data_IF_829783825171
#
_entry.id   IF_829783825171
#
_cell.length_a   1.000
_cell.length_b   1.000
_cell.length_c   1.000
_cell.angle_alpha   90.00
_cell.angle_beta   90.00
_cell.angle_gamma   90.00
#
_symmetry.space_group_name_H-M   'P 1'
#
loop_
_entity.id
_entity.type
_entity.pdbx_description
1 polymer ?
#
# COMPACT_ATOMS: atom_id res chain seq x y z
N UNK A 1 -8.96 -17.59 -22.80
CA UNK A 1 -8.95 -17.07 -21.04
C UNK A 1 -9.40 -15.84 -21.77
N UNK A 2 -10.79 -15.75 -20.93
CA UNK A 2 -11.69 -14.13 -21.42
C UNK A 2 -11.46 -13.01 -20.71
N UNK A 3 -11.33 -11.73 -20.89
CA UNK A 3 -10.42 -10.65 -20.03
C UNK A 3 -12.04 -9.46 -20.26
N UNK A 4 -12.54 -9.43 -18.81
CA UNK A 4 -13.49 -8.39 -18.52
C UNK A 4 -12.55 -6.67 -18.07
N UNK A 5 -12.88 -5.86 -18.78
CA UNK A 5 -12.33 -4.97 -18.46
C UNK A 5 -13.82 -4.07 -17.99
N UNK A 6 -13.33 -3.35 -16.49
CA UNK A 6 -14.21 -2.99 -15.96
C UNK A 6 -13.94 -1.52 -15.55
N UNK A 7 -15.17 -0.88 -16.14
CA UNK A 7 -15.41 0.96 -16.24
C UNK A 7 -16.77 1.39 -15.98
N UNK A 8 -16.44 1.87 -14.77
CA UNK A 8 -17.81 2.83 -13.94
C UNK A 8 -17.78 4.14 -14.85
N UNK A 9 -18.51 4.64 -15.09
CA UNK A 9 -18.85 5.95 -16.29
C UNK A 9 -20.36 6.67 -15.70
N UNK A 10 -19.91 7.71 -15.71
CA UNK A 10 -20.58 9.20 -14.49
C UNK A 10 -20.91 10.18 -16.07
N UNK A 11 -21.65 10.83 -15.68
CA UNK A 11 -21.37 12.10 -16.94
C UNK A 11 -20.43 12.97 -17.02
N UNK A 12 -19.20 13.37 -15.85
CA UNK A 12 -18.35 14.18 -16.70
C UNK A 12 -17.23 13.44 -16.78
N UNK A 13 -17.41 12.17 -17.27
CA UNK A 13 -16.78 11.11 -18.27
C UNK A 13 -16.87 10.82 -19.70
N UNK A 14 -18.07 10.99 -19.87
CA UNK A 14 -18.59 11.20 -21.01
C UNK A 14 -17.85 11.64 -22.33
N UNK A 15 -17.17 13.01 -22.08
CA UNK A 15 -16.36 13.30 -23.52
C UNK A 15 -15.01 12.45 -23.90
N UNK A 16 -15.02 11.34 -22.76
CA UNK A 16 -13.42 10.67 -23.00
C UNK A 16 -13.67 9.96 -23.13
N UNK A 17 -15.19 9.05 -22.96
CA UNK A 17 -15.00 7.90 -23.51
C UNK A 17 -15.32 7.03 -25.14
N UNK A 18 -14.95 7.87 -25.99
CA UNK A 18 -14.97 7.28 -27.40
C UNK A 18 -13.26 7.03 -27.38
N UNK A 19 -12.36 7.65 -26.42
CA UNK A 19 -11.02 7.48 -26.72
C UNK A 19 -10.79 6.41 -25.85
N UNK A 20 -11.22 5.99 -24.65
CA UNK A 20 -11.54 4.56 -24.06
C UNK A 20 -11.81 3.07 -24.65
N UNK A 21 -13.07 3.57 -25.29
CA UNK A 21 -13.36 2.84 -26.19
C UNK A 21 -12.52 2.51 -27.13
N UNK A 22 -12.38 3.34 -28.58
CA UNK A 22 -11.40 3.05 -29.44
C UNK A 22 -10.28 2.70 -28.98
N UNK A 23 -9.19 2.66 -27.87
CA UNK A 23 -8.22 1.93 -27.34
C UNK A 23 -8.52 0.21 -26.83
N UNK A 24 -9.50 -0.17 -26.23
CA UNK A 24 -9.94 -1.31 -26.53
C UNK A 24 -10.32 -1.89 -27.47
N UNK A 25 -11.28 -1.22 -28.20
CA UNK A 25 -11.29 -2.04 -29.55
C UNK A 25 -10.06 -2.13 -30.81
N UNK A 26 -9.03 -1.54 -30.27
CA UNK A 26 -7.59 -1.63 -31.13
C UNK A 26 -6.46 -2.60 -30.15
N UNK A 27 -7.36 -3.55 -29.20
CA UNK A 27 -5.91 -4.50 -28.92
C UNK A 27 -6.04 -5.32 -29.70
N UNK A 28 -4.58 -5.96 -29.21
CA UNK A 28 -4.05 -7.15 -29.95
C UNK A 28 -4.90 -8.40 -29.87
N UNK A 29 -4.96 -8.47 -28.46
CA UNK A 29 -6.05 -9.26 -27.72
C UNK A 29 -7.24 -9.38 -28.03
N UNK A 30 -7.67 -10.44 -28.54
CA UNK A 30 -9.90 -10.12 -29.20
C UNK A 30 -10.45 -10.75 -27.83
N UNK A 31 -10.17 -11.69 -27.30
CA UNK A 31 -11.27 -11.95 -26.14
C UNK A 31 -11.42 -11.40 -25.24
N UNK A 32 -11.78 -10.81 -25.10
CA UNK A 32 -12.67 -9.30 -24.00
C UNK A 32 -13.83 -9.54 -24.30
N UNK A 33 -14.19 -8.89 -23.02
CA UNK A 33 -16.03 -8.12 -22.88
C UNK A 33 -15.33 -6.81 -22.29
N UNK A 34 -16.22 -5.83 -22.10
CA UNK A 34 -16.52 -4.23 -21.34
C UNK A 34 -17.52 -4.42 -20.66
N UNK A 35 -17.52 -4.09 -19.73
CA UNK A 35 -18.05 -4.14 -18.50
C UNK A 35 -18.62 -2.72 -18.21
N UNK A 36 -19.18 -1.85 -18.69
CA UNK A 36 -19.37 -0.46 -18.05
C UNK A 36 -20.66 -0.66 -17.18
N UNK A 37 -20.53 0.25 -16.19
CA UNK A 37 -21.61 0.89 -14.97
C UNK A 37 -21.91 1.99 -15.40
N UNK A 38 -23.17 2.39 -15.37
CA UNK A 38 -23.21 3.90 -15.59
C UNK A 38 -23.91 4.29 -14.20
N UNK A 39 -23.60 5.23 -13.83
CA UNK A 39 -23.98 5.99 -12.80
C UNK A 39 -24.43 7.34 -12.43
N UNK A 40 -24.50 8.23 -11.81
CA UNK A 40 -24.91 9.82 -12.10
C UNK A 40 -24.93 10.65 -13.42
N UNK A 41 -26.10 10.06 -13.78
CA UNK A 41 -26.26 10.92 -15.31
C UNK A 41 -25.20 10.18 -16.07
N UNK A 42 -24.06 8.88 -16.17
CA UNK A 42 -23.71 8.31 -17.09
C UNK A 42 -24.31 7.40 -18.32
N UNK A 43 -23.74 8.19 -19.34
CA UNK A 43 -24.61 7.81 -20.95
C UNK A 43 -23.93 6.80 -21.48
N UNK A 44 -24.32 5.83 -22.22
CA UNK A 44 -22.85 5.23 -23.29
C UNK A 44 -23.58 5.72 -24.61
N UNK A 45 -22.69 6.28 -25.26
CA UNK A 45 -22.68 6.76 -26.93
C UNK A 45 -23.17 5.62 -27.81
N UNK A 46 -24.55 5.31 -28.44
CA UNK A 46 -25.38 4.29 -28.84
C UNK A 46 -24.60 3.64 -30.08
N UNK A 47 -23.74 4.06 -30.43
CA UNK A 47 -22.59 3.68 -31.47
C UNK A 47 -21.78 2.54 -30.54
N UNK A 48 -21.17 2.28 -29.18
CA UNK A 48 -20.55 1.51 -28.53
C UNK A 48 -21.78 0.14 -27.83
N UNK A 49 -22.71 0.69 -28.07
CA UNK A 49 -23.47 -0.40 -27.86
C UNK A 49 -24.18 -1.44 -28.75
N UNK A 50 -22.95 -1.44 -29.96
CA UNK A 50 -23.14 -2.21 -31.16
C UNK A 50 -22.52 -2.82 -31.15
N UNK A 51 -21.22 -3.16 -30.47
CA UNK A 51 -20.44 -4.24 -30.27
C UNK A 51 -21.00 -5.01 -29.14
N UNK A 52 -21.08 -6.38 -29.53
CA UNK A 52 -21.36 -7.24 -28.68
C UNK A 52 -20.64 -7.88 -27.64
N UNK A 53 -19.74 -7.56 -27.72
CA UNK A 53 -19.02 -7.54 -26.45
C UNK A 53 -19.00 -6.57 -25.06
N UNK A 54 -19.79 -5.14 -25.42
CA UNK A 54 -19.97 -4.15 -24.51
C UNK A 54 -21.09 -4.68 -23.78
N UNK A 55 -21.19 -4.72 -22.76
CA UNK A 55 -22.02 -4.99 -21.35
C UNK A 55 -22.47 -3.86 -20.90
N UNK A 56 -23.44 -3.39 -20.71
CA UNK A 56 -23.77 -2.00 -20.13
C UNK A 56 -24.72 -2.32 -18.99
N UNK A 57 -24.39 -1.86 -17.35
CA UNK A 57 -25.54 -1.89 -16.56
C UNK A 57 -25.55 -0.28 -15.69
N UNK A 58 -27.22 -0.19 -15.59
CA UNK A 58 -27.15 1.12 -14.60
C UNK A 58 -27.23 0.59 -13.06
N UNK A 59 -26.52 1.12 -12.26
CA UNK A 59 -26.48 2.21 -10.65
C UNK A 59 -26.98 3.27 -10.94
N UNK A 60 -27.49 3.39 -9.91
CA UNK A 60 -28.07 4.85 -9.25
C UNK A 60 -27.56 4.70 -7.93
N UNK A 61 -26.35 6.13 -7.63
CA UNK A 61 -25.78 6.20 -6.32
C UNK A 61 -26.93 6.76 -5.46
N UNK A 62 -26.98 6.20 -4.22
CA UNK A 62 -28.07 7.10 -3.41
C UNK A 62 -27.03 8.47 -2.86
N UNK A 63 -25.57 8.39 -2.71
CA UNK A 63 -24.94 9.38 -2.44
C UNK A 63 -24.31 10.15 -3.70
N UNK A 64 -24.81 11.00 -4.67
CA UNK A 64 -24.02 11.71 -5.29
C UNK A 64 -22.94 12.67 -5.11
N UNK A 65 -22.63 13.07 -4.04
CA UNK A 65 -21.48 13.78 -3.50
C UNK A 65 -20.37 13.20 -2.97
N UNK A 66 -20.31 11.30 -2.99
CA UNK A 66 -19.46 10.74 -2.89
C UNK A 66 -19.51 9.53 -3.97
N UNK A 67 -18.75 10.08 -4.92
CA UNK A 67 -18.64 8.40 -6.00
C UNK A 67 -17.95 7.37 -4.71
N UNK A 68 -18.73 6.52 -4.99
CA UNK A 68 -18.34 5.00 -4.04
C UNK A 68 -17.53 4.19 -4.98
N UNK A 69 -16.77 4.61 -5.92
CA UNK A 69 -16.17 3.82 -7.24
C UNK A 69 -15.74 1.98 -6.70
N UNK A 70 -15.22 2.20 -5.63
CA UNK A 70 -15.26 0.71 -5.36
C UNK A 70 -16.31 -0.63 -5.04
N UNK A 71 -17.95 0.49 -4.78
CA UNK A 71 -19.02 0.06 -4.93
C UNK A 71 -19.40 -0.91 -6.19
N UNK A 72 -19.23 0.55 -7.14
CA UNK A 72 -19.43 0.33 -8.49
C UNK A 72 -18.37 -0.79 -9.71
N UNK A 73 -17.59 -0.62 -8.82
CA UNK A 73 -16.14 -1.60 -9.25
C UNK A 73 -16.52 -2.80 -9.25
N UNK A 74 -16.91 -3.25 -7.77
CA UNK A 74 -17.69 -4.39 -6.96
C UNK A 74 -18.75 -4.83 -8.11
N UNK A 75 -19.68 -4.37 -7.98
CA UNK A 75 -20.82 -4.56 -9.06
C UNK A 75 -20.48 -4.80 -10.25
N UNK A 76 -19.37 -3.96 -11.42
CA UNK A 76 -19.36 -4.76 -12.33
C UNK A 76 -18.36 -5.79 -12.52
N UNK A 77 -17.42 -6.28 -11.58
CA UNK A 77 -16.98 -7.26 -11.13
C UNK A 77 -18.14 -8.81 -11.12
N UNK A 78 -19.14 -8.14 -10.47
CA UNK A 78 -20.42 -9.22 -9.92
C UNK A 78 -20.98 -9.28 -11.30
N UNK A 79 -20.52 -8.36 -12.51
CA UNK A 79 -21.67 -8.22 -13.69
C UNK A 79 -20.35 -9.27 -14.84
N UNK A 80 -19.28 -9.23 -14.34
CA UNK A 80 -18.24 -9.74 -15.82
C UNK A 80 -18.23 -11.32 -15.58
N UNK A 81 -17.68 -12.08 -17.06
CA UNK A 81 -17.63 -12.91 -16.99
C UNK A 81 -16.21 -13.87 -17.15
N UNK A 82 -15.65 -12.99 -17.45
CA UNK A 82 -13.78 -13.17 -17.75
C UNK A 82 -13.25 -13.81 -16.52
N UNK A 83 -12.45 -14.54 -16.87
CA UNK A 83 -10.85 -15.10 -15.69
C UNK A 83 -10.14 -14.47 -15.32
N UNK A 84 -10.03 -12.90 -16.23
CA UNK A 84 -9.51 -11.57 -15.38
C UNK A 84 -9.94 -10.31 -15.55
N UNK A 85 -9.59 -10.01 -14.24
CA UNK A 85 -10.60 -8.27 -14.45
C UNK A 85 -9.44 -7.45 -14.60
N UNK A 86 -9.56 -6.45 -15.43
CA UNK A 86 -9.07 -5.18 -15.61
C UNK A 86 -9.48 -3.67 -15.75
N UNK A 87 -8.85 -3.35 -14.91
CA UNK A 87 -9.62 -1.60 -14.49
C UNK A 87 -9.01 -1.13 -15.48
N UNK A 88 -10.40 -0.42 -16.11
CA UNK A 88 -9.85 0.71 -17.36
C UNK A 88 -11.15 2.19 -16.45
N UNK A 89 -10.57 2.89 -16.32
CA UNK A 89 -11.05 4.28 -16.26
C UNK A 89 -11.93 5.38 -17.58
N UNK A 90 -12.68 5.86 -17.01
CA UNK A 90 -13.30 6.33 -18.25
C UNK A 90 -13.31 7.20 -19.00
N UNK A 91 -12.07 7.73 -19.08
CA UNK A 91 -11.51 9.04 -18.92
C UNK A 91 -9.48 8.83 -19.55
N UNK A 92 -9.62 6.92 -19.25
CA UNK A 92 -8.58 6.92 -19.92
C UNK A 92 -8.48 6.22 -21.51
N UNK A 93 -6.84 5.77 -21.10
CA UNK A 93 -6.55 4.62 -22.41
C UNK A 93 -5.76 3.46 -22.61
N UNK A 94 -5.87 2.70 -23.16
CA UNK A 94 -4.58 1.53 -22.78
C UNK A 94 -3.85 1.39 -24.26
N UNK A 95 -2.77 1.13 -24.03
CA UNK A 95 -1.87 1.10 -25.39
C UNK A 95 -2.39 -0.53 -26.41
N UNK A 96 -1.89 -0.41 -27.35
CA UNK A 96 -2.68 -1.65 -28.13
C UNK A 96 -2.19 -3.09 -28.09
N UNK A 97 -1.45 -3.25 -27.02
CA UNK A 97 -1.03 -4.25 -26.88
C UNK A 97 -1.29 -4.56 -25.29
N UNK A 98 -1.90 -3.66 -24.25
CA UNK A 98 -2.47 -4.13 -23.20
C UNK A 98 -2.70 -5.39 -22.74
N UNK A 99 -3.72 -5.49 -23.20
CA UNK A 99 -4.84 -6.84 -22.60
C UNK A 99 -3.56 -8.19 -23.52
N UNK A 100 -3.04 -8.57 -24.30
CA UNK A 100 -2.12 -9.49 -24.45
C UNK A 100 -1.19 -9.55 -23.28
N UNK A 101 -0.50 -8.03 -22.63
CA UNK A 101 0.55 -8.72 -21.70
C UNK A 101 0.58 -8.45 -20.43
N UNK A 102 -1.06 -8.24 -20.47
CA UNK A 102 -1.79 -8.79 -19.08
C UNK A 102 -2.28 -9.75 -18.77
N UNK A 103 -3.07 -10.62 -19.92
CA UNK A 103 -3.00 -12.31 -20.35
C UNK A 103 -1.69 -12.87 -20.18
N UNK A 104 -0.52 -12.04 -20.44
CA UNK A 104 0.46 -13.19 -20.66
C UNK A 104 1.23 -12.84 -19.24
N UNK A 105 1.27 -12.19 -18.31
CA UNK A 105 1.22 -11.77 -17.50
C UNK A 105 0.74 -12.29 -16.24
N UNK A 106 -0.84 -13.23 -16.73
CA UNK A 106 -1.36 -14.08 -15.65
C UNK A 106 -0.79 -15.75 -16.25
N UNK A 107 0.23 -15.91 -17.48
CA UNK A 107 0.59 -17.53 -17.86
C UNK A 107 1.02 -18.51 -16.24
N UNK A 108 1.62 -17.50 -15.31
CA UNK A 108 1.97 -18.27 -13.83
C UNK A 108 0.17 -18.01 -12.96
N UNK A 109 0.06 -19.18 -12.11
CA UNK A 109 -1.53 -19.49 -11.91
C UNK A 109 -1.05 -19.28 -11.06
N UNK A 110 0.24 -18.79 -10.01
CA UNK A 110 0.05 -18.75 -8.52
C UNK A 110 0.31 -16.44 -8.22
N UNK A 111 0.15 -16.24 -9.72
CA UNK A 111 0.28 -14.57 -10.04
C UNK A 111 -1.55 -14.15 -9.56
N UNK A 112 -1.93 -13.85 -9.06
CA UNK A 112 -3.39 -12.97 -8.40
C UNK A 112 -3.72 -11.27 -8.58
N UNK A 113 -2.29 -10.56 -9.23
CA UNK A 113 -2.35 -8.84 -9.76
C UNK A 113 -1.15 -8.87 -10.25
N UNK A 114 -1.59 -8.21 -11.44
CA UNK A 114 -0.94 -7.74 -12.57
C UNK A 114 -0.62 -6.09 -12.62
N UNK A 115 0.46 -5.43 -12.29
CA UNK A 115 0.85 -4.29 -12.65
C UNK A 115 1.50 -3.83 -13.78
N UNK A 116 0.92 -2.52 -14.10
CA UNK A 116 1.97 -1.77 -15.38
C UNK A 116 2.71 -0.76 -15.05
N UNK A 117 3.36 -0.09 -15.68
CA UNK A 117 4.06 1.44 -15.91
C UNK A 117 3.02 2.31 -16.71
N UNK A 118 2.41 3.41 -16.41
CA UNK A 118 1.89 4.16 -17.01
C UNK A 118 2.26 5.59 -17.10
N UNK A 119 1.61 6.68 -18.61
CA UNK A 119 1.84 7.45 -18.37
C UNK A 119 1.10 8.64 -18.59
N UNK A 120 1.21 9.82 -18.19
CA UNK A 120 0.25 11.24 -17.60
C UNK A 120 0.78 12.00 -19.04
N UNK A 121 -0.12 12.27 -19.72
CA UNK A 121 -1.04 13.19 -20.53
C UNK A 121 -2.02 14.42 -20.08
N UNK A 122 -1.48 15.94 -20.51
CA UNK A 122 -2.63 16.86 -20.31
C UNK A 122 -3.43 16.40 -21.17
N UNK A 123 -5.09 16.86 -21.03
CA UNK A 123 -6.29 16.26 -21.96
C UNK A 123 -6.07 17.03 -23.14
N UNK A 124 -5.69 18.39 -23.04
CA UNK A 124 -6.04 19.57 -24.51
C UNK A 124 -4.94 19.31 -25.09
N UNK A 125 -3.60 19.17 -24.67
CA UNK A 125 -1.90 19.63 -25.23
C UNK A 125 -1.53 18.23 -25.48
N UNK A 126 -1.57 16.84 -25.32
CA UNK A 126 -1.06 16.18 -24.72
C UNK A 126 0.57 15.94 -24.29
N UNK A 127 0.92 17.56 -23.41
CA UNK A 127 1.86 17.26 -22.59
C UNK A 127 1.92 16.11 -21.86
N UNK A 128 3.20 15.81 -21.80
CA UNK A 128 4.04 14.74 -20.66
C UNK A 128 3.62 15.55 -19.21
N UNK A 129 3.56 14.85 -18.39
CA UNK A 129 3.63 14.73 -16.91
C UNK A 129 4.27 13.82 -16.31
N UNK A 130 4.89 13.99 -15.16
CA UNK A 130 6.08 13.47 -14.31
C UNK A 130 5.68 13.70 -13.21
N UNK A 131 6.03 12.82 -12.21
CA UNK A 131 6.28 12.56 -10.51
C UNK A 131 7.52 13.42 -10.20
N UNK A 132 7.74 13.73 -9.04
CA UNK A 132 9.46 14.19 -8.64
C UNK A 132 10.08 13.33 -8.58
N UNK A 133 11.15 13.57 -9.20
CA UNK A 133 12.45 12.74 -8.73
C UNK A 133 12.67 12.49 -7.83
N UNK A 134 12.19 13.70 -6.78
CA UNK A 134 12.82 14.18 -5.65
C UNK A 134 11.99 13.32 -4.54
N UNK A 135 11.17 12.82 -5.17
CA UNK A 135 10.15 11.20 -4.26
C UNK A 135 10.28 9.89 -4.57
N UNK A 136 11.72 9.98 -5.25
CA UNK A 136 12.40 8.61 -5.89
C UNK A 136 11.29 8.12 -7.37
N UNK A 137 10.45 8.61 -7.99
CA UNK A 137 10.17 8.37 -9.09
C UNK A 137 11.35 8.46 -10.65
N UNK A 138 11.06 7.03 -11.12
CA UNK A 138 12.12 7.19 -12.31
C UNK A 138 10.74 7.31 -13.57
N UNK A 139 11.20 7.84 -14.64
CA UNK A 139 10.85 7.97 -15.57
C UNK A 139 11.74 7.46 -16.80
N UNK A 140 10.94 7.57 -17.80
CA UNK A 140 11.67 7.52 -19.68
C UNK A 140 11.09 7.78 -20.04
N UNK A 141 11.65 8.17 -21.64
CA UNK A 141 10.70 8.77 -22.72
C UNK A 141 9.89 7.35 -23.40
N UNK A 142 8.67 8.02 -23.38
CA UNK A 142 7.70 7.10 -24.03
C UNK A 142 6.69 8.12 -25.14
N UNK A 143 6.74 7.02 -26.28
CA UNK A 143 6.09 7.30 -27.81
C UNK A 143 4.59 6.93 -27.87
N UNK A 144 3.71 7.76 -27.71
CA UNK A 144 2.17 7.27 -28.20
C UNK A 144 1.83 8.24 -29.45
N UNK A 145 2.03 7.13 -30.30
CA UNK A 145 1.75 7.64 -31.70
C UNK A 145 2.86 8.76 -32.03
N UNK A 146 2.73 10.27 -32.22
CA UNK A 146 3.49 11.60 -32.58
C UNK A 146 3.81 12.27 -31.33
N UNK A 147 3.27 11.97 -30.10
CA UNK A 147 3.20 12.52 -28.94
C UNK A 147 4.22 12.18 -28.06
N UNK A 148 5.24 12.81 -27.73
CA UNK A 148 6.62 12.09 -26.37
C UNK A 148 6.00 12.47 -25.06
N UNK A 149 5.35 11.82 -24.30
CA UNK A 149 5.29 11.30 -23.50
C UNK A 149 6.44 10.68 -22.08
N UNK A 150 6.06 10.56 -20.50
CA UNK A 150 6.81 10.10 -19.71
C UNK A 150 6.56 9.12 -19.47
N UNK A 151 6.97 8.22 -19.53
CA UNK A 151 6.79 6.56 -18.92
C UNK A 151 7.55 7.04 -17.42
N UNK A 152 5.83 6.34 -16.51
CA UNK A 152 6.48 6.45 -14.97
C UNK A 152 6.60 5.07 -14.76
N UNK A 153 7.96 4.69 -14.24
CA UNK A 153 8.08 3.17 -13.87
C UNK A 153 7.10 3.02 -12.63
N UNK A 154 6.55 2.06 -12.82
CA UNK A 154 5.77 1.47 -11.15
C UNK A 154 6.90 0.92 -10.52
N UNK A 155 6.67 1.66 -9.01
CA UNK A 155 7.22 1.01 -7.98
C UNK A 155 6.52 -0.65 -7.50
N UNK A 156 7.64 -1.67 -6.81
CA UNK A 156 7.50 -2.74 -6.67
C UNK A 156 6.05 -2.27 -5.53
N UNK A 157 5.51 -3.76 -5.96
CA UNK A 157 4.38 -3.85 -4.60
C UNK A 157 4.92 -4.36 -3.49
N UNK A 158 5.08 -3.62 -2.50
CA UNK A 158 5.15 -4.31 -1.04
C UNK A 158 4.59 -3.42 -0.09
N UNK A 159 4.75 -3.95 1.45
CA UNK A 159 4.29 -2.70 2.52
C UNK A 159 4.97 -1.67 2.67
N UNK A 160 6.37 -1.36 2.38
CA UNK A 160 7.08 0.19 2.48
C UNK A 160 6.31 0.90 1.79
N UNK A 161 5.98 0.29 -0.10
CA UNK A 161 5.72 1.19 -0.67
C UNK A 161 4.26 2.02 -0.87
N UNK A 162 3.14 1.24 -0.09
CA UNK A 162 1.88 0.66 -0.02
C UNK A 162 1.49 2.08 1.27
N UNK A 163 2.69 2.20 2.29
CA UNK A 163 2.80 3.16 3.19
C UNK A 163 2.34 4.71 2.47
N UNK A 164 3.80 5.10 1.62
CA UNK A 164 4.28 6.09 0.96
C UNK A 164 3.81 7.03 -0.34
N UNK A 165 3.11 5.78 -1.33
CA UNK A 165 3.10 5.59 -2.38
C UNK A 165 1.73 5.58 -3.10
N UNK A 166 0.72 6.22 -2.24
CA UNK A 166 -0.67 5.73 -2.10
C UNK A 166 -1.25 5.30 -3.54
N UNK A 167 -1.16 5.34 -4.57
CA UNK A 167 -1.30 4.93 -5.73
C UNK A 167 -0.42 3.66 -6.24
N UNK A 168 0.34 2.83 -5.76
CA UNK A 168 1.23 2.03 -6.24
C UNK A 168 0.51 0.37 -5.42
N UNK A 169 0.35 -0.66 -6.41
CA UNK A 169 0.73 -0.26 -7.94
C UNK A 169 0.03 0.18 -8.84
N UNK A 170 0.83 1.22 -9.62
CA UNK A 170 -0.08 1.51 -10.86
C UNK A 170 -0.91 1.27 -11.74
N UNK A 171 -1.34 1.89 -12.51
CA UNK A 171 -1.85 1.31 -13.75
C UNK A 171 -1.15 0.75 -14.54
N UNK A 172 -1.46 -0.32 -15.73
CA UNK A 172 -2.60 -0.86 -15.54
C UNK A 172 -3.00 -1.82 -14.06
N UNK A 173 -3.82 -2.26 -13.64
CA UNK A 173 -4.34 -3.07 -12.73
C UNK A 173 -5.31 -3.91 -13.08
N UNK A 174 -4.84 -5.26 -12.79
CA UNK A 174 -5.62 -6.46 -13.37
C UNK A 174 -5.61 -7.86 -12.10
N UNK A 175 -6.51 -8.24 -11.76
CA UNK A 175 -6.68 -9.46 -11.10
C UNK A 175 -7.32 -10.23 -11.26
N UNK A 176 -7.00 -11.29 -11.28
CA UNK A 176 -7.69 -12.94 -11.65
C UNK A 176 -8.91 -12.79 -10.74
N UNK A 177 -9.98 -13.08 -11.53
CA UNK A 177 -11.25 -13.44 -10.83
C UNK A 177 -11.72 -14.34 -9.50
N UNK A 178 -11.03 -14.96 -9.56
CA UNK A 178 -11.27 -16.37 -8.58
C UNK A 178 -10.27 -15.41 -7.22
N UNK A 179 -9.41 -15.10 -7.43
CA UNK A 179 -8.59 -13.89 -6.21
C UNK A 179 -9.02 -12.81 -5.60
N UNK A 180 -9.77 -11.97 -6.62
CA UNK A 180 -10.56 -10.92 -6.52
C UNK A 180 -11.70 -11.34 -5.54
N UNK A 181 -12.26 -12.67 -5.70
CA UNK A 181 -13.60 -13.19 -5.21
C UNK A 181 -13.17 -13.81 -3.71
N UNK A 182 -11.89 -14.25 -3.95
CA UNK A 182 -11.52 -15.27 -2.70
C UNK A 182 -10.91 -13.94 -1.26
N UNK A 183 -10.52 -12.82 -1.66
CA UNK A 183 -10.48 -11.30 -0.52
C UNK A 183 -11.34 -10.74 -0.37
N UNK A 184 -12.77 -10.96 -1.29
CA UNK A 184 -14.10 -9.92 -1.10
C UNK A 184 -14.30 -9.32 -1.94
N UNK A 185 -13.66 -8.86 -2.46
CA UNK A 185 -13.62 -8.04 -3.98
C UNK A 185 -13.55 -6.40 -3.05
N UNK A 186 -13.45 -5.42 -3.75
CA UNK A 186 -13.70 -4.18 -3.40
C UNK A 186 -14.26 -3.78 -1.96
N UNK A 187 -14.09 -2.94 -0.94
CA UNK A 187 -14.86 -2.72 0.25
C UNK A 187 -15.66 -1.21 -0.27
N UNK A 188 -16.71 -2.19 0.01
CA UNK A 188 -18.21 -0.59 -0.62
C UNK A 188 -18.12 0.12 0.18
N UNK A 189 -17.72 0.06 1.34
CA UNK A 189 -17.63 1.25 2.77
C UNK A 189 -16.59 2.37 2.06
N UNK A 190 -16.07 1.92 1.72
CA UNK A 190 -14.95 3.30 1.78
C UNK A 190 -14.83 4.30 0.36
N UNK A 191 -14.75 5.38 0.85
CA UNK A 191 -15.47 6.55 -0.22
C UNK A 191 -14.57 6.75 -1.77
N UNK A 192 -12.78 6.79 -1.03
CA UNK A 192 -11.91 7.04 -2.41
C UNK A 192 -11.06 5.78 -1.41
N UNK A 193 -9.86 5.60 -2.75
CA UNK A 193 -8.76 4.99 -2.43
C UNK A 193 -8.91 3.38 -1.92
N UNK A 194 -10.12 2.82 -2.47
CA UNK A 194 -10.57 1.88 -2.38
C UNK A 194 -9.69 0.67 -3.38
N UNK A 195 -8.99 1.21 -4.48
CA UNK A 195 -7.66 0.47 -4.82
C UNK A 195 -7.33 0.10 -4.05
N UNK A 196 -6.44 0.97 -3.29
CA UNK A 196 -5.19 1.20 -2.40
C UNK A 196 -5.95 -0.33 -1.47
N UNK A 197 -7.09 0.14 -0.75
CA UNK A 197 -7.05 -1.10 0.02
C UNK A 197 -7.57 -2.10 -0.62
N UNK A 198 -7.92 -2.65 -1.80
CA UNK A 198 -7.61 -3.58 -2.19
C UNK A 198 -6.12 -4.20 -3.03
N UNK A 199 -5.50 -3.91 -2.85
CA UNK A 199 -4.05 -3.64 -2.74
C UNK A 199 -3.36 -4.23 -1.67
N UNK A 200 -3.67 -3.49 -0.34
CA UNK A 200 -3.72 -4.37 0.72
C UNK A 200 -3.99 -5.22 1.01
N UNK A 201 -5.11 -5.82 0.60
CA UNK A 201 -5.70 -7.01 1.14
C UNK A 201 -5.23 -8.06 -0.08
N UNK A 202 -4.84 -8.09 -1.15
CA UNK A 202 -4.06 -8.53 -2.34
C UNK A 202 -2.72 -9.14 -1.50
N UNK A 203 -2.23 -8.00 -1.15
CA UNK A 203 -0.81 -8.33 -0.43
C UNK A 203 -0.85 -9.05 0.58
N UNK A 204 -1.67 -8.80 1.74
CA UNK A 204 -1.91 -9.51 2.58
C UNK A 204 -2.14 -11.50 2.51
N UNK A 205 -2.97 -11.89 1.51
CA UNK A 205 -3.48 -12.51 0.97
C UNK A 205 -2.35 -13.50 0.62
N UNK A 206 -1.80 -12.84 -0.96
CA UNK A 206 -0.93 -13.44 -1.86
C UNK A 206 0.67 -13.35 -1.71
N UNK A 207 0.69 -12.31 -1.16
CA UNK A 207 2.21 -11.78 -0.60
C UNK A 207 2.84 -11.07 -2.12
N UNK A 208 4.23 -11.05 -2.15
CA UNK A 208 4.78 -9.96 -3.19
C UNK A 208 4.88 -11.11 -4.56
N UNK A 209 4.84 -12.18 -4.28
CA UNK A 209 5.01 -13.42 -5.18
C UNK A 209 3.43 -13.21 -5.84
N UNK A 210 2.61 -12.93 -5.08
CA UNK A 210 1.35 -13.03 -6.04
C UNK A 210 1.14 -11.57 -6.76
N UNK A 211 1.93 -10.63 -6.97
CA UNK A 211 2.35 -9.31 -7.84
C UNK A 211 3.33 -9.97 -9.29
N UNK A 212 2.30 -9.33 -10.34
CA UNK A 212 3.63 -9.40 -11.51
C UNK A 212 3.59 -7.91 -12.14
N UNK A 213 4.69 -7.44 -11.73
CA UNK A 213 5.32 -6.22 -12.68
C UNK A 213 5.37 -6.26 -14.24
N UNK A 214 4.74 -5.53 -15.02
CA UNK A 214 4.93 -5.26 -16.18
C UNK A 214 5.67 -4.22 -16.70
N UNK A 215 7.19 -4.28 -16.59
CA UNK A 215 7.81 -3.25 -17.16
C UNK A 215 7.99 -2.80 -18.49
N UNK A 216 6.18 -2.31 -18.91
CA UNK A 216 6.19 -1.81 -20.21
C UNK A 216 4.57 -0.01 -19.71
N UNK A 217 4.72 0.72 -20.58
CA UNK A 217 3.86 1.70 -20.21
C UNK A 217 2.57 0.79 -20.80
N UNK A 218 1.55 0.33 -20.59
CA UNK A 218 0.42 -0.18 -20.94
C UNK A 218 -1.00 0.84 -20.44
N UNK A 219 -0.80 1.81 -19.76
CA UNK A 219 -1.68 2.94 -19.49
C UNK A 219 -1.76 4.21 -20.27
N UNK A 220 -2.54 4.81 -20.27
CA UNK A 220 -2.11 6.42 -20.69
C UNK A 220 -3.66 7.10 -19.72
N UNK A 221 -3.17 7.86 -18.68
CA UNK A 221 -3.74 8.62 -17.72
C UNK A 221 -4.26 9.98 -18.02
N UNK A 222 -5.28 10.46 -18.14
CA UNK A 222 -5.75 11.44 -18.63
C UNK A 222 -5.89 12.80 -17.37
N UNK A 223 -4.80 13.87 -17.67
CA UNK A 223 -5.30 14.39 -16.43
C UNK A 223 -5.97 16.24 -16.73
N UNK A 224 -6.89 16.19 -16.30
CA UNK A 224 -7.66 17.28 -16.38
C UNK A 224 -8.61 17.71 -15.14
N UNK A 225 -8.83 18.94 -15.39
CA UNK A 225 -9.44 19.49 -13.13
C UNK A 225 -10.33 18.78 -12.69
N UNK A 226 -11.16 17.95 -13.16
CA UNK A 226 -12.10 17.31 -12.77
C UNK A 226 -11.74 15.95 -12.10
N UNK A 227 -10.51 15.30 -12.34
CA UNK A 227 -9.90 13.93 -11.74
C UNK A 227 -9.92 14.07 -10.41
N UNK A 228 -10.30 12.48 -9.66
CA UNK A 228 -10.69 12.81 -8.68
C UNK A 228 -9.72 13.09 -7.73
N UNK A 229 -8.06 12.35 -7.66
CA UNK A 229 -7.45 12.69 -7.34
C UNK A 229 -6.86 14.28 -7.49
N UNK A 230 -7.15 15.06 -8.24
CA UNK A 230 -6.81 16.46 -7.70
C UNK A 230 -8.20 17.27 -7.19
N UNK A 231 -9.37 16.78 -7.49
CA UNK A 231 -9.94 17.37 -6.45
C UNK A 231 -10.64 16.67 -5.18
N UNK A 232 -10.20 15.81 -5.00
CA UNK A 232 -10.11 14.88 -3.81
C UNK A 232 -9.07 14.47 -2.99
N UNK A 233 -7.82 15.60 -3.15
CA UNK A 233 -6.29 14.70 -2.83
C UNK A 233 -6.57 14.73 -1.25
N UNK A 234 -6.81 15.26 -0.41
CA UNK A 234 -6.85 15.25 1.00
C UNK A 234 -7.41 14.06 1.67
N UNK A 235 -8.37 13.50 0.85
CA UNK A 235 -9.49 12.70 1.32
C UNK A 235 -8.63 11.13 0.91
N UNK A 236 -8.65 11.23 0.04
CA UNK A 236 -7.53 10.19 -1.17
C UNK A 236 -6.27 10.20 0.09
N UNK A 237 -5.36 10.65 0.43
CA UNK A 237 -4.46 10.78 1.02
C UNK A 237 -4.58 10.38 2.32
N UNK A 238 -6.14 10.69 3.35
CA UNK A 238 -6.37 10.39 4.40
C UNK A 238 -7.07 8.80 4.92
N UNK A 239 -7.50 8.94 3.57
CA UNK A 239 -8.50 6.92 3.46
C UNK A 239 -7.25 6.37 3.03
N UNK A 240 -5.97 6.43 2.12
CA UNK A 240 -5.01 5.95 1.81
C UNK A 240 -3.78 5.64 2.92
N UNK A 241 -3.81 6.32 3.97
CA UNK A 241 -2.78 6.09 5.25
C UNK A 241 -4.00 5.12 6.17
N UNK A 242 -5.41 5.52 6.24
CA UNK A 242 -6.41 4.25 7.12
C UNK A 242 -5.96 3.26 6.39
N UNK A 243 -6.33 3.07 5.16
CA UNK A 243 -6.06 1.40 4.64
C UNK A 243 -4.67 1.11 5.43
N UNK A 244 -3.45 1.78 4.82
CA UNK A 244 -2.86 0.77 5.28
C UNK A 244 -2.59 0.86 6.81
N UNK A 245 -3.14 1.68 7.71
CA UNK A 245 -2.85 1.48 9.06
C UNK A 245 -3.64 0.38 9.45
N UNK A 246 -4.88 -0.14 8.46
CA UNK A 246 -5.55 -1.29 8.92
C UNK A 246 -4.79 -2.50 8.65
N UNK A 247 -4.42 -2.67 7.73
CA UNK A 247 -3.61 -3.98 6.74
C UNK A 247 -2.11 -4.12 7.19
N UNK A 248 -1.28 -2.94 7.57
CA UNK A 248 0.21 -2.58 7.66
C UNK A 248 0.75 -3.88 8.46
N UNK A 249 0.18 -4.15 9.92
CA UNK A 249 0.94 -5.34 10.47
C UNK A 249 0.82 -6.91 9.84
N UNK A 250 -0.31 -7.33 9.43
CA UNK A 250 -0.40 -8.42 8.81
C UNK A 250 0.27 -8.19 7.37
N UNK A 251 0.38 -7.00 6.51
CA UNK A 251 1.54 -7.10 5.55
C UNK A 251 2.88 -7.38 5.59
N UNK A 252 3.23 -6.50 6.99
CA UNK A 252 4.41 -6.97 7.58
C UNK A 252 4.99 -8.65 7.88
N UNK A 253 3.72 -8.82 8.68
CA UNK A 253 4.32 -10.23 8.95
C UNK A 253 3.92 -11.51 7.81
N UNK A 254 3.24 -10.88 6.63
CA UNK A 254 3.44 -11.58 5.39
C UNK A 254 4.83 -11.79 4.95
N UNK A 255 4.48 -10.50 4.34
CA UNK A 255 6.13 -9.86 3.97
C UNK A 255 7.32 -10.72 4.94
N UNK A 256 7.69 -10.57 5.58
CA UNK A 256 8.27 -11.46 6.93
C UNK A 256 8.48 -12.82 6.28
N UNK A 257 7.27 -13.83 6.57
CA UNK A 257 7.12 -14.96 6.28
C UNK A 257 7.57 -15.42 4.87
N UNK A 258 7.17 -14.43 3.88
CA UNK A 258 7.42 -15.10 2.59
C UNK A 258 8.91 -14.98 2.25
N UNK A 259 9.69 -14.14 3.08
CA UNK A 259 11.62 -14.00 2.80
C UNK A 259 11.95 -15.18 4.15
N UNK A 260 11.62 -16.00 4.84
CA UNK A 260 11.97 -16.87 5.67
C UNK A 260 12.51 -16.50 6.77
N UNK A 261 12.02 -15.01 6.89
CA UNK A 261 12.07 -14.19 8.55
C UNK A 261 11.98 -14.70 9.35
N UNK A 262 12.68 -14.08 10.44
CA UNK A 262 12.33 -13.99 11.80
C UNK A 262 10.90 -13.41 12.43
N UNK A 263 9.83 -13.97 12.98
CA UNK A 263 9.21 -12.93 13.39
C UNK A 263 8.64 -13.30 14.98
N UNK A 264 9.15 -12.54 15.68
CA UNK A 264 9.51 -12.11 17.09
C UNK A 264 8.75 -11.57 18.20
N UNK A 265 8.79 -11.95 19.33
CA UNK A 265 7.50 -10.88 20.67
C UNK A 265 8.22 -11.10 21.33
N UNK A 266 9.31 -9.70 21.66
CA UNK A 266 10.36 -9.26 22.80
C UNK A 266 9.78 -9.45 24.03
N UNK A 267 9.44 -9.81 25.06
CA UNK A 267 8.92 -10.02 26.54
C UNK A 267 7.25 -10.34 26.08
N UNK A 268 7.24 -11.09 25.34
CA UNK A 268 5.78 -12.36 24.82
C UNK A 268 5.70 -12.91 25.39
N UNK A 269 5.94 -13.57 26.95
CA UNK A 269 5.51 -15.17 27.54
C UNK A 269 4.49 -15.15 27.76
N UNK A 270 3.97 -13.67 28.15
CA UNK A 270 1.86 -13.85 28.50
C UNK A 270 1.12 -13.07 27.23
N UNK A 271 1.45 -12.27 26.80
CA UNK A 271 0.46 -12.02 25.63
C UNK A 271 1.29 -11.35 24.13
N UNK A 272 2.11 -13.05 24.10
CA UNK A 272 2.33 -13.10 22.34
C UNK A 272 1.06 -12.89 21.12
N UNK A 273 1.57 -12.05 20.39
CA UNK A 273 0.60 -12.66 19.18
C UNK A 273 0.75 -14.15 18.13
N UNK A 274 -0.31 -14.72 18.26
CA UNK A 274 -0.43 -16.01 17.38
C UNK A 274 0.51 -15.86 15.86
N UNK A 275 1.51 -16.98 16.27
CA UNK A 275 2.41 -17.23 15.18
C UNK A 275 3.95 -16.38 15.31
N UNK A 276 3.73 -15.22 16.22
CA UNK A 276 5.21 -15.47 17.19
C UNK A 276 5.74 -15.75 17.89
N UNK A 277 7.79 -15.77 17.40
CA UNK A 277 8.10 -16.61 18.64
C UNK A 277 8.37 -16.17 19.36
N UNK A 278 8.04 -16.55 21.05
CA UNK A 278 8.42 -15.55 22.23
C UNK A 278 9.48 -15.00 22.65
N UNK A 279 10.61 -14.20 22.75
CA UNK A 279 11.82 -14.21 23.61
C UNK A 279 11.47 -13.08 25.21
N UNK A 280 11.58 -13.90 26.13
CA UNK A 280 11.86 -13.44 27.31
C UNK A 280 12.68 -13.62 28.67
N UNK A 281 12.71 -13.47 29.75
CA UNK A 281 13.85 -14.13 30.40
C UNK A 281 13.63 -15.31 30.87
N UNK A 282 12.66 -15.82 30.88
CA UNK A 282 12.55 -17.04 31.05
C UNK A 282 11.32 -17.73 30.66
N UNK A 283 11.05 -19.08 30.78
CA UNK A 283 9.61 -19.19 30.02
C UNK A 283 9.28 -19.26 28.39
N UNK A 284 10.16 -19.07 27.53
CA UNK A 284 10.15 -18.21 26.40
C UNK A 284 10.18 -19.76 25.24
N UNK A 285 10.26 -19.22 23.77
CA UNK A 285 10.69 -20.24 23.13
C UNK A 285 12.40 -19.46 22.78
N UNK A 286 12.41 -18.51 22.89
CA UNK A 286 14.04 -18.10 23.13
C UNK A 286 14.21 -17.34 24.43
N UNK A 287 14.82 -17.76 25.19
CA UNK A 287 15.59 -17.46 26.92
C UNK A 287 16.55 -16.78 26.64
N UNK A 288 16.39 -15.27 27.04
CA UNK A 288 17.18 -14.10 26.35
C UNK A 288 17.35 -13.00 27.51
N UNK A 289 18.11 -12.35 28.21
CA UNK A 289 17.79 -11.19 28.53
C UNK A 289 18.42 -9.86 27.32
N UNK A 290 17.63 -9.19 27.49
CA UNK A 290 17.19 -8.31 26.22
C UNK A 290 18.11 -6.69 26.79
N UNK A 291 19.34 -6.86 27.74
CA UNK A 291 19.85 -6.40 28.52
C UNK A 291 20.95 -6.02 27.98
N UNK A 292 21.45 -7.70 27.31
CA UNK A 292 23.13 -8.30 26.82
C UNK A 292 22.21 -8.16 25.37
N UNK A 293 23.27 -8.60 24.63
CA UNK A 293 23.74 -8.77 23.18
C UNK A 293 22.21 -9.86 22.73
N UNK A 294 21.69 -9.51 21.85
CA UNK A 294 20.40 -10.58 21.31
C UNK A 294 21.27 -12.08 20.56
N UNK A 295 20.39 -13.10 20.93
CA UNK A 295 20.98 -13.78 20.39
C UNK A 295 20.30 -14.28 18.99
N UNK A 296 20.85 -13.67 18.37
CA UNK A 296 19.92 -13.70 16.98
C UNK A 296 20.73 -13.01 15.83
N UNK A 297 21.26 -13.22 14.66
CA UNK A 297 21.98 -13.13 13.67
C UNK A 297 21.79 -11.78 13.18
N UNK A 298 22.47 -10.88 12.39
CA UNK A 298 22.40 -9.21 11.86
C UNK A 298 21.40 -9.77 10.46
N UNK A 299 19.94 -9.13 10.47
CA UNK A 299 19.33 -8.88 9.45
C UNK A 299 18.63 -10.56 9.24
N UNK A 300 18.17 -11.35 10.61
CA UNK A 300 17.57 -12.50 10.61
C UNK A 300 16.16 -12.17 10.50
N UNK A 301 15.61 -11.21 11.34
CA UNK A 301 14.26 -10.67 11.76
C UNK A 301 13.41 -9.92 10.52
N UNK A 302 12.27 -10.16 10.91
CA UNK A 302 11.57 -9.51 9.11
C UNK A 302 10.92 -8.27 10.46
N UNK A 303 10.40 -9.23 11.64
CA UNK A 303 9.08 -8.29 12.17
C UNK A 303 9.78 -9.00 13.87
N UNK A 304 10.01 -7.86 14.29
CA UNK A 304 9.90 -7.46 15.84
C UNK A 304 9.11 -6.89 16.69
N UNK A 305 8.12 -7.34 17.69
CA UNK A 305 7.17 -6.81 18.37
C UNK A 305 7.63 -6.57 20.01
N UNK A 306 7.35 -5.06 20.12
CA UNK A 306 8.09 -4.94 21.98
C UNK A 306 6.94 -4.14 22.58
N UNK A 307 5.67 -5.11 23.22
CA UNK A 307 4.69 -4.55 23.75
C UNK A 307 5.12 -4.66 25.27
N UNK A 308 5.19 -3.14 25.83
CA UNK A 308 5.55 -3.14 27.49
C UNK A 308 6.77 -3.70 27.67
N UNK A 309 8.01 -3.61 27.51
CA UNK A 309 9.21 -3.84 27.64
C UNK A 309 10.29 -2.86 27.56
N UNK A 310 10.46 -1.88 26.57
CA UNK A 310 11.80 -1.23 26.22
C UNK A 310 11.53 -0.28 27.59
N UNK A 311 10.61 0.08 28.19
CA UNK A 311 10.16 0.98 29.69
C UNK A 311 11.09 0.52 30.63
N UNK A 312 11.44 -1.24 30.73
CA UNK A 312 11.96 -1.86 31.92
C UNK A 312 13.77 -2.00 31.48
N UNK A 313 13.91 -1.72 30.01
CA UNK A 313 15.36 -1.39 29.32
C UNK A 313 16.10 -0.68 29.88
N UNK A 314 17.39 -0.75 30.84
CA UNK A 314 18.24 0.49 31.23
C UNK A 314 18.97 1.25 30.30
N UNK A 315 19.05 0.73 29.16
CA UNK A 315 20.15 1.42 27.75
C UNK A 315 18.70 1.23 26.89
N UNK A 316 18.70 2.36 26.85
CA UNK A 316 17.09 2.33 25.42
C UNK A 316 18.29 2.72 24.19
N UNK A 317 19.21 3.06 23.79
CA UNK A 317 19.70 3.17 22.84
C UNK A 317 20.20 1.37 22.50
N UNK A 318 20.95 0.91 23.58
CA UNK A 318 21.37 -0.62 23.21
C UNK A 318 20.29 -1.53 22.73
N UNK A 319 19.08 -1.47 23.26
CA UNK A 319 17.86 -1.92 22.72
C UNK A 319 17.39 -1.47 21.27
N UNK A 320 17.40 -0.21 20.71
CA UNK A 320 17.15 0.17 19.67
C UNK A 320 18.30 -0.32 18.65
N UNK A 321 19.62 -0.48 19.16
CA UNK A 321 20.82 -0.62 18.29
C UNK A 321 20.77 -2.38 18.04
N UNK A 322 20.19 -2.89 19.39
CA UNK A 322 19.83 -4.64 18.73
C UNK A 322 19.16 -4.76 17.83
N UNK A 323 17.59 -4.18 18.22
CA UNK A 323 16.62 -4.13 17.00
C UNK A 323 17.22 -3.52 15.74
N UNK A 324 17.38 -2.72 15.65
CA UNK A 324 18.03 -2.33 14.06
C UNK A 324 19.04 -3.32 13.56
N UNK A 325 20.28 -3.85 14.40
CA UNK A 325 21.45 -4.92 13.91
C UNK A 325 20.26 -6.36 13.70
N UNK A 326 19.95 -6.83 14.29
CA UNK A 326 18.39 -7.88 13.84
C UNK A 326 17.99 -7.91 12.88
N UNK A 327 16.95 -6.74 12.90
CA UNK A 327 15.74 -6.64 11.43
C UNK A 327 16.79 -6.57 10.22
N UNK A 328 16.30 -7.23 9.40
CA UNK A 328 16.45 -7.12 7.97
C UNK A 328 15.90 -5.91 7.15
N UNK A 329 16.89 -5.48 6.29
CA UNK A 329 16.55 -4.42 5.39
C UNK A 329 15.17 -4.01 5.20
N UNK A 330 14.40 -3.08 5.48
CA UNK A 330 12.87 -2.90 5.28
C UNK A 330 11.94 -3.66 6.73
N UNK A 331 12.62 -4.50 7.38
CA UNK A 331 11.92 -5.27 8.42
C UNK A 331 11.05 -3.79 9.82
N UNK A 332 10.26 -4.64 10.18
CA UNK A 332 9.64 -3.88 11.35
C UNK A 332 9.78 -3.91 12.75
N UNK A 333 10.04 -2.77 13.46
CA UNK A 333 9.97 -2.64 14.73
C UNK A 333 8.60 -2.21 15.32
N UNK A 334 7.53 -3.15 15.80
CA UNK A 334 6.13 -3.04 16.69
C UNK A 334 6.71 -2.55 18.04
N UNK A 335 6.49 -1.28 18.18
CA UNK A 335 7.19 -0.84 19.63
C UNK A 335 5.45 -0.07 20.19
N UNK A 336 5.07 -0.93 21.41
CA UNK A 336 4.15 -0.50 22.53
C UNK A 336 4.62 -0.03 23.65
N UNK A 337 4.65 0.96 24.03
CA UNK A 337 5.56 2.03 25.69
C UNK A 337 4.01 2.67 26.28
N UNK A 338 4.49 2.58 27.56
CA UNK A 338 3.55 3.65 28.01
C UNK A 338 4.20 5.52 27.94
N UNK A 339 3.64 5.95 27.55
CA UNK A 339 3.97 7.25 27.48
C UNK A 339 3.86 8.29 28.16
N UNK A 340 5.04 9.46 28.32
CA UNK A 340 5.29 10.42 28.97
C UNK A 340 4.05 11.50 28.90
N UNK A 341 3.23 11.30 28.28
CA UNK A 341 2.57 12.65 27.86
C UNK A 341 1.35 12.20 28.57
N UNK A 342 1.47 10.82 29.29
CA UNK A 342 0.30 10.36 30.34
C UNK A 342 0.87 9.15 31.87
N UNK A 343 0.23 9.49 32.63
CA UNK A 343 1.20 9.12 34.09
C UNK A 343 1.32 7.97 34.03
N UNK A 344 1.04 6.96 33.07
CA UNK A 344 1.53 5.44 32.86
C UNK A 344 2.71 5.09 32.64
N UNK A 345 3.73 6.00 32.28
CA UNK A 345 5.13 6.05 32.40
C UNK A 345 5.59 6.16 33.84
N UNK A 346 5.10 6.74 34.73
CA UNK A 346 5.81 7.17 36.03
C UNK A 346 4.90 6.10 37.05
N UNK A 347 3.89 5.15 36.88
CA UNK A 347 3.53 4.86 37.91
C UNK A 347 3.91 3.22 38.57
N UNK A 348 4.97 2.25 37.76
CA UNK A 348 4.98 1.29 37.39
C UNK A 348 6.38 1.49 38.18
N UNK A 349 7.24 1.31 39.23
CA UNK A 349 8.45 0.82 40.16
C UNK A 349 9.62 0.15 39.18
N UNK A 350 9.25 0.11 38.40
CA UNK A 350 10.24 -1.28 37.51
C UNK A 350 10.39 -0.52 36.01
N UNK A 351 9.53 0.52 35.56
CA UNK A 351 10.15 1.69 35.01
C UNK A 351 11.23 2.35 34.93
N UNK A 352 12.31 2.02 33.81
CA UNK A 352 13.89 2.64 34.23
C UNK A 352 14.17 3.76 33.24
N UNK A 353 13.14 3.56 31.60
CA UNK A 353 13.36 4.25 30.38
C UNK A 353 11.82 4.99 30.19
N UNK A 354 11.91 6.27 29.70
CA UNK A 354 10.49 7.07 29.58
C UNK A 354 10.77 7.37 27.45
N UNK A 355 9.35 7.16 27.51
CA UNK A 355 8.79 7.34 26.14
C UNK A 355 7.91 8.41 25.48
N UNK A 356 8.24 9.07 24.81
CA UNK A 356 6.90 9.46 23.76
C UNK A 356 7.47 9.87 22.79
N UNK A 357 6.68 10.28 21.92
CA UNK A 357 6.43 10.67 20.12
C UNK A 357 8.06 11.30 19.85
N UNK A 358 8.69 12.20 20.49
CA UNK A 358 9.38 13.09 20.53
C UNK A 358 10.76 12.37 20.80
N UNK A 359 11.03 11.55 21.58
CA UNK A 359 11.80 9.83 21.70
C UNK A 359 12.36 9.34 20.73
N UNK A 360 11.00 9.09 19.63
CA UNK A 360 11.17 8.31 18.33
C UNK A 360 11.91 9.37 17.40
N UNK A 361 12.15 10.42 17.27
CA UNK A 361 12.39 11.54 16.58
C UNK A 361 14.54 11.18 16.54
N UNK A 362 14.93 10.68 17.57
CA UNK A 362 16.10 10.46 17.77
C UNK A 362 16.58 9.41 16.85
N UNK A 363 15.58 8.11 16.67
CA UNK A 363 16.39 7.18 15.61
C UNK A 363 15.66 7.20 14.24
N UNK A 364 14.94 8.02 13.89
CA UNK A 364 14.37 8.50 12.46
C UNK A 364 14.66 9.76 11.70
N UNK A 365 14.84 11.00 12.89
CA UNK A 365 15.31 12.16 12.04
C UNK A 365 17.00 12.62 12.18
N UNK A 366 17.92 12.97 11.11
CA UNK A 366 19.00 12.72 11.17
C UNK A 366 19.34 13.83 12.05
N UNK A 367 18.77 15.46 12.14
CA UNK A 367 18.87 16.44 13.19
C UNK A 367 19.16 16.09 14.33
N UNK A 368 18.05 14.83 15.04
CA UNK A 368 18.34 14.46 16.35
C UNK A 368 18.82 13.43 16.53
N UNK A 369 19.54 12.84 15.61
CA UNK A 369 20.20 11.27 15.88
C UNK A 369 21.59 11.77 15.84
N UNK A 370 21.94 13.08 15.83
CA UNK A 370 23.50 13.19 16.21
C UNK A 370 24.09 13.81 17.84
N UNK A 371 22.56 13.79 18.74
CA UNK A 371 22.70 13.62 20.22
C UNK A 371 22.65 12.04 20.87
N UNK A 372 22.46 11.18 19.96
CA UNK A 372 22.80 9.74 20.58
C UNK A 372 23.60 9.00 19.71
N UNK A 373 24.67 9.58 19.72
CA UNK A 373 25.95 8.77 18.98
C UNK A 373 26.23 7.59 18.80
N UNK A 374 26.15 7.18 20.12
CA UNK A 374 26.33 5.43 20.13
C UNK A 374 24.88 5.27 19.47
N UNK A 375 23.97 5.60 18.46
CA UNK A 375 22.89 4.95 18.12
C UNK A 375 23.70 4.82 16.51
N UNK A 376 23.65 3.80 16.04
CA UNK A 376 24.71 3.81 14.89
C UNK A 376 23.54 3.61 13.12
N UNK A 377 22.19 2.61 13.68
CA UNK A 377 21.02 2.79 12.95
C UNK A 377 20.38 3.82 12.10
N UNK A 378 19.30 3.59 11.54
CA UNK A 378 18.20 4.49 11.07
C UNK A 378 17.24 3.80 11.24
N UNK A 379 15.96 4.33 11.13
CA UNK A 379 14.41 3.65 11.22
C UNK A 379 14.22 4.94 10.32
N UNK A 380 13.03 4.42 9.40
CA UNK A 380 11.62 5.01 9.22
C UNK A 380 10.49 5.06 9.94
N UNK A 381 10.12 6.22 10.38
CA UNK A 381 9.00 6.11 10.95
C UNK A 381 7.41 5.69 9.79
N UNK A 382 6.86 4.84 10.31
CA UNK A 382 5.84 4.11 9.70
C UNK A 382 4.20 4.36 10.26
N UNK A 383 4.36 4.79 10.99
CA UNK A 383 3.21 4.81 12.26
C UNK A 383 3.72 5.46 13.58
N UNK A 384 3.84 6.75 14.02
CA UNK A 384 4.10 7.08 15.61
C UNK A 384 3.06 7.79 16.03
N UNK A 385 1.95 7.42 16.68
CA UNK A 385 0.90 7.52 17.95
C UNK A 385 0.89 7.77 19.31
N UNK A 386 0.18 8.63 20.06
CA UNK A 386 -0.37 8.27 21.53
C UNK A 386 -1.23 8.27 21.93
N UNK A 387 -1.68 7.43 22.18
CA UNK A 387 -3.49 7.13 22.29
C UNK A 387 -3.64 6.43 23.90
N UNK A 388 -5.02 6.14 23.96
CA UNK A 388 -5.87 5.71 25.18
C UNK A 388 -6.51 4.45 24.76
N UNK A 389 -5.95 3.46 25.18
CA UNK A 389 -6.96 2.34 24.83
C UNK A 389 -7.83 1.59 25.06
N UNK A 390 -8.18 2.55 26.10
CA UNK A 390 -10.11 2.09 26.56
C UNK A 390 -10.19 3.56 27.49
N UNK A 391 -11.09 3.09 27.55
CA UNK A 391 -11.50 4.62 28.61
C UNK A 391 -11.45 4.60 29.82
N UNK A 392 -10.89 3.23 30.62
CA UNK A 392 -10.38 3.10 31.71
C UNK A 392 -8.84 4.14 31.78
N UNK A 393 -8.65 3.98 30.67
CA UNK A 393 -6.67 4.27 30.20
C UNK A 393 -6.72 5.76 30.22
N UNK A 394 -7.89 6.22 29.60
CA UNK A 394 -8.37 7.33 29.08
C UNK A 394 -8.91 8.48 30.38
N UNK A 395 -9.74 7.91 31.26
CA UNK A 395 -10.19 8.33 32.89
C UNK A 395 -8.59 8.37 33.26
N UNK A 396 -7.97 7.37 33.72
CA UNK A 396 -7.18 7.46 34.55
C UNK A 396 -5.88 8.29 33.72
N UNK A 397 -5.37 8.92 32.41
CA UNK A 397 -4.71 9.37 31.89
C UNK A 397 -3.63 8.29 31.84
N UNK A 398 -3.49 7.28 31.30
CA UNK A 398 -2.47 6.04 31.06
C UNK A 398 -2.28 6.06 29.50
N UNK A 399 -1.50 7.10 29.26
CA UNK A 399 -1.21 7.26 27.64
C UNK A 399 0.01 6.09 26.97
N UNK A 400 -0.51 5.72 25.99
CA UNK A 400 0.72 4.61 25.36
C UNK A 400 1.15 5.41 23.92
N UNK A 401 1.91 5.08 23.58
CA UNK A 401 2.85 5.43 22.43
C UNK A 401 2.99 4.07 21.62
N UNK A 402 2.52 4.28 20.72
CA UNK A 402 2.61 3.22 19.48
C UNK A 402 3.82 3.69 18.76
N UNK A 403 4.42 2.71 18.05
CA UNK A 403 5.36 3.53 17.08
C UNK A 403 6.17 2.04 16.13
N UNK A 404 5.39 1.94 14.88
CA UNK A 404 5.63 1.06 13.95
C UNK A 404 6.85 1.85 12.95
N UNK A 405 8.35 1.27 13.27
CA UNK A 405 9.40 1.61 12.89
C UNK A 405 9.83 0.64 11.91
N UNK A 406 10.45 1.38 10.57
CA UNK A 406 11.00 0.43 9.38
C UNK A 406 12.60 0.55 9.52
N UNK A 407 13.65 -0.73 9.26
CA UNK A 407 14.90 -0.54 9.30
C UNK A 407 15.02 0.06 7.95
N UNK A 408 16.31 1.17 8.00
CA UNK A 408 16.62 1.79 6.80
C UNK A 408 18.02 1.22 6.73
N UNK A 409 18.51 0.17 5.95
CA UNK A 409 19.44 -0.57 5.32
C UNK A 409 20.01 -0.45 4.23
N UNK A 410 21.36 -0.87 3.81
CA UNK A 410 21.97 -1.12 2.44
C UNK A 410 21.54 -0.33 1.85
N UNK A 411 21.21 -0.54 0.33
CA UNK A 411 20.50 0.04 -0.77
C UNK A 411 19.67 1.54 -0.37
N UNK A 412 18.78 1.15 0.53
CA UNK A 412 17.88 1.94 1.22
C UNK A 412 18.29 3.35 1.64
N UNK A 413 19.80 3.30 2.48
CA UNK A 413 20.24 4.21 3.36
C UNK A 413 21.04 5.23 1.84
N UNK A 414 21.41 4.75 1.08
CA UNK A 414 21.75 5.10 -0.05
C UNK A 414 20.75 6.70 -0.59
N UNK A 415 19.71 6.08 -1.02
CA UNK A 415 18.69 7.28 -1.69
C UNK A 415 18.89 8.64 -0.70
N UNK A 416 18.94 9.59 -1.64
CA UNK A 416 18.97 10.86 -1.23
C UNK A 416 17.39 11.68 -1.04
N UNK A 417 16.74 10.76 -0.95
CA UNK A 417 15.12 11.10 -1.45
C UNK A 417 14.28 11.54 -0.35
N UNK A 418 14.17 12.65 0.12
CA UNK A 418 13.22 13.33 0.97
C UNK A 418 12.79 12.07 1.98
N UNK A 419 11.54 11.99 2.27
CA UNK A 419 11.06 10.77 3.67
C UNK A 419 10.84 9.86 3.25
N UNK A 420 10.88 9.47 2.24
CA UNK A 420 10.62 7.90 1.51
C UNK A 420 11.72 6.94 1.78
N UNK A 421 12.20 6.45 2.58
CA UNK A 421 13.51 5.50 3.03
C UNK A 421 13.22 4.13 2.53
N UNK A 422 12.87 3.56 0.75
CA UNK A 422 12.42 2.13 0.56
C UNK A 422 13.25 1.94 -0.39
#
# INVERSE_FOLDING_TARGET
MTLSIITPVHALAMPYLWDAFNSIRAQTFTDWEWVVVLNNGGLLPSGMALDPRVKVFTVEDDDPAHNRIGRLKRFACSKATGHIYVELDADDMLTTNALEEVAQGFADPGVAFVYSNSADFQNETWDASSYGEQYGWQSRPFFFGTHELREMIAWPASPQMMRFIFWAPNHIRAWRAAAYNAIGGHDETIKTGDDHDLCCRFFVHYGAAGFKHIDQCLYLYRLHDQNSCRVFNTEVQQQTLQNYLKHSRAMAVRWATDKGLGILDLGGRLNAWEGFKTVDLFDADVVADLQEPWPFEDNSVGVLRASHVFEHLRDPVHAMNEAYRVLAPGGWLLLEVPSTDGRGAFQDPTHVSFWNQNSIWYYTKREFARFIPQFTGRFQDSRTVTFFPGEFEATHNIAILQSDLIAVKGEYAKRPVGEVLI
#
